data_IF_810192154053
#
_entry.id   IF_810192154053
#
_cell.length_a   1.000
_cell.length_b   1.000
_cell.length_c   1.000
_cell.angle_alpha   90.00
_cell.angle_beta   90.00
_cell.angle_gamma   90.00
#
_symmetry.space_group_name_H-M   'P 1'
#
loop_
_entity.id
_entity.type
_entity.pdbx_description
1 polymer ?
#
# COMPACT_ATOMS: atom_id res chain seq x y z
N UNK A 1 4.73 11.38 -19.88
CA UNK A 1 5.49 11.05 -19.44
C UNK A 1 4.87 10.60 -18.00
N UNK A 2 4.36 9.12 -17.67
CA UNK A 2 4.32 9.09 -15.81
C UNK A 2 5.72 9.57 -14.94
N UNK A 3 5.38 10.17 -13.47
CA UNK A 3 5.88 10.09 -12.86
C UNK A 3 5.81 9.21 -11.92
N UNK A 4 7.41 9.07 -11.23
CA UNK A 4 7.18 7.71 -9.62
C UNK A 4 7.97 8.32 -8.78
N UNK A 5 6.89 8.10 -7.56
CA UNK A 5 7.06 8.58 -5.99
C UNK A 5 7.69 7.70 -5.36
N UNK A 6 8.97 7.15 -4.64
CA UNK A 6 9.53 6.29 -3.74
C UNK A 6 8.98 6.67 -2.17
N UNK A 7 8.24 5.77 -1.57
CA UNK A 7 8.17 6.57 -0.15
C UNK A 7 8.31 5.24 0.37
N UNK A 8 9.84 5.33 1.31
CA UNK A 8 10.80 4.52 2.05
C UNK A 8 10.07 5.22 3.41
N UNK A 9 10.80 4.05 4.25
CA UNK A 9 11.18 4.12 5.63
C UNK A 9 12.15 4.33 6.20
N UNK A 10 12.73 5.14 7.36
CA UNK A 10 13.98 4.57 8.13
C UNK A 10 13.58 4.50 9.70
N UNK A 11 14.92 3.93 10.39
CA UNK A 11 14.87 4.12 11.67
C UNK A 11 13.68 2.89 12.47
N UNK A 12 11.95 2.96 11.99
CA UNK A 12 11.80 1.90 12.88
C UNK A 12 10.57 1.56 11.71
N UNK A 13 9.94 0.31 12.06
CA UNK A 13 8.35 0.16 11.01
C UNK A 13 7.29 0.67 12.06
N UNK A 14 5.90 0.85 11.48
CA UNK A 14 4.61 1.94 12.00
C UNK A 14 4.52 2.85 12.51
N UNK A 15 5.59 3.39 11.57
CA UNK A 15 5.34 5.04 11.32
C UNK A 15 4.66 5.70 10.69
N UNK A 16 3.55 4.79 10.21
CA UNK A 16 2.21 5.59 9.62
C UNK A 16 2.64 5.51 7.73
N UNK A 17 3.34 5.10 7.36
CA UNK A 17 4.16 5.14 5.81
C UNK A 17 2.62 5.34 4.60
N UNK A 18 2.24 4.24 5.00
CA UNK A 18 0.91 3.89 3.78
C UNK A 18 0.05 4.99 4.27
N UNK A 19 -0.67 5.47 5.36
CA UNK A 19 -1.48 6.67 5.77
C UNK A 19 -1.04 8.18 5.23
N UNK A 20 0.34 8.30 4.87
CA UNK A 20 1.18 9.82 4.72
C UNK A 20 1.09 9.52 3.30
N UNK A 21 1.32 8.35 2.99
CA UNK A 21 1.35 8.15 0.76
C UNK A 21 0.10 8.41 0.44
N UNK A 22 -1.08 7.90 1.16
CA UNK A 22 -2.47 7.92 0.78
C UNK A 22 -3.13 9.19 1.10
N UNK A 23 -2.55 9.64 2.21
CA UNK A 23 -2.54 11.23 2.22
C UNK A 23 -2.30 12.23 1.25
N UNK A 24 -1.56 12.21 0.73
CA UNK A 24 -0.19 12.37 -0.19
C UNK A 24 -1.00 12.47 -1.99
N UNK A 25 -1.62 11.08 -1.95
CA UNK A 25 -1.63 10.72 -3.00
C UNK A 25 -3.18 11.31 -3.35
N UNK A 26 -4.05 11.47 -2.19
CA UNK A 26 -5.14 12.31 -1.87
C UNK A 26 -5.35 13.88 -2.40
N UNK A 27 -4.01 14.62 -2.16
CA UNK A 27 -3.58 15.71 -2.18
C UNK A 27 -3.57 16.16 -3.92
N UNK A 28 -2.60 15.14 -4.29
CA UNK A 28 -2.43 15.28 -5.52
C UNK A 28 -3.64 14.68 -6.11
N UNK A 29 -4.50 13.60 -6.45
CA UNK A 29 -5.83 13.90 -6.96
C UNK A 29 -6.79 14.81 -6.85
N UNK A 30 -6.88 15.52 -5.69
CA UNK A 30 -7.60 17.23 -5.35
C UNK A 30 -7.10 18.52 -6.56
N UNK A 31 -5.52 18.10 -7.06
CA UNK A 31 -5.06 18.82 -7.66
C UNK A 31 -5.23 18.56 -8.87
N UNK A 32 -6.21 17.57 -9.53
CA UNK A 32 -6.48 17.23 -10.83
C UNK A 32 -5.42 16.42 -11.51
N UNK A 33 -4.31 15.75 -10.74
CA UNK A 33 -3.51 14.87 -11.75
C UNK A 33 -4.24 13.28 -11.33
N UNK A 34 -3.78 12.33 -12.57
CA UNK A 34 -4.38 11.22 -12.26
C UNK A 34 -3.25 10.37 -11.52
N UNK A 35 -3.19 9.63 -10.57
CA UNK A 35 -2.36 9.07 -9.51
C UNK A 35 -2.65 7.80 -8.90
N UNK A 36 -1.94 6.76 -9.21
CA UNK A 36 -2.26 5.24 -8.80
C UNK A 36 -1.29 5.14 -7.80
N UNK A 37 -1.72 3.85 -7.26
CA UNK A 37 -0.54 3.74 -5.93
C UNK A 37 0.03 2.34 -5.73
N UNK A 38 0.71 1.78 -5.50
CA UNK A 38 1.56 0.08 -5.22
C UNK A 38 2.17 0.29 -4.19
N UNK A 39 2.14 -0.73 -3.33
CA UNK A 39 2.65 -1.43 -2.22
C UNK A 39 3.67 -2.38 -2.53
N UNK A 40 4.76 -2.38 -2.14
CA UNK A 40 5.85 -3.53 -2.15
C UNK A 40 5.95 -4.40 -0.86
N UNK A 41 5.87 -5.43 -0.62
CA UNK A 41 5.78 -6.05 0.20
C UNK A 41 7.21 -6.96 0.14
N UNK A 42 7.84 -7.05 1.60
CA UNK A 42 9.45 -7.76 0.97
C UNK A 42 9.32 -8.94 2.15
N UNK A 43 8.06 -9.39 1.83
CA UNK A 43 7.87 -11.02 2.70
C UNK A 43 7.63 -11.83 1.31
N UNK A 44 7.81 -13.42 1.96
CA UNK A 44 8.14 -14.15 0.84
C UNK A 44 6.85 -15.07 0.28
N UNK A 45 5.95 -14.64 1.11
CA UNK A 45 4.50 -15.28 1.03
C UNK A 45 4.26 -14.49 -0.71
N UNK A 46 3.94 -15.58 -1.37
CA UNK A 46 3.12 -15.16 -2.85
C UNK A 46 1.97 -13.94 -2.87
N UNK A 47 1.23 -13.99 -1.73
CA UNK A 47 -0.26 -12.96 -1.45
C UNK A 47 -0.08 -13.31 0.25
N UNK A 48 -1.08 -12.44 0.47
CA UNK A 48 -1.51 -12.83 2.27
C UNK A 48 -2.87 -13.42 2.12
N UNK A 49 -3.36 -14.14 1.49
CA UNK A 49 -4.33 -15.05 1.79
C UNK A 49 -3.99 -16.28 2.57
N UNK A 50 -2.30 -16.48 2.57
CA UNK A 50 -2.46 -17.51 3.51
C UNK A 50 -2.00 -17.31 5.24
N UNK A 51 -1.80 -15.57 5.77
CA UNK A 51 -1.42 -15.31 6.43
C UNK A 51 -2.65 -15.27 7.77
N UNK A 52 -2.02 -15.24 8.83
CA UNK A 52 -3.36 -15.33 10.04
C UNK A 52 -3.59 -14.03 10.14
N UNK A 53 -4.50 -13.77 9.78
CA UNK A 53 -5.30 -12.10 9.89
C UNK A 53 -5.14 -11.59 11.52
N UNK A 54 -5.49 -12.39 12.88
CA UNK A 54 -5.18 -12.08 14.19
C UNK A 54 -3.71 -11.46 14.51
N UNK A 55 -2.63 -11.83 13.65
CA UNK A 55 -1.27 -11.44 13.86
C UNK A 55 -0.43 -10.45 12.62
N UNK A 56 -1.67 -10.75 11.32
CA UNK A 56 -1.03 -9.80 10.27
C UNK A 56 -2.01 -8.36 9.54
N UNK A 57 -3.12 -8.80 10.33
CA UNK A 57 -4.41 -7.80 9.80
C UNK A 57 -5.36 -8.29 8.39
N UNK A 58 -5.89 -7.61 8.12
CA UNK A 58 -6.98 -8.18 7.47
C UNK A 58 -6.60 -8.45 5.93
N UNK A 59 -6.93 -9.43 5.19
CA UNK A 59 -6.88 -9.44 3.58
C UNK A 59 -7.43 -8.81 2.59
N UNK A 60 -7.03 -7.85 1.91
CA UNK A 60 -7.95 -7.23 0.95
C UNK A 60 -8.22 -7.69 -0.33
N UNK A 61 -9.37 -7.51 -0.75
CA UNK A 61 -9.75 -7.87 -1.88
C UNK A 61 -10.03 -7.20 -3.11
N UNK A 62 -9.22 -6.97 -4.19
CA UNK A 62 -9.38 -5.72 -5.62
C UNK A 62 -10.71 -6.41 -6.12
N UNK A 63 -11.20 -5.80 -6.90
CA UNK A 63 -12.37 -5.84 -7.71
C UNK A 63 -12.20 -6.90 -8.75
N UNK A 64 -10.47 -7.20 -9.18
CA UNK A 64 -10.04 -7.98 -10.53
C UNK A 64 -10.01 -9.90 -9.15
N UNK A 65 -9.88 -9.75 -8.15
CA UNK A 65 -10.11 -10.99 -7.30
C UNK A 65 -8.27 -10.95 -6.57
N UNK A 66 -7.52 -10.38 -6.32
CA UNK A 66 -6.50 -10.16 -5.72
C UNK A 66 -6.32 -9.62 -4.32
N UNK A 67 -5.80 -11.22 -3.98
CA UNK A 67 -5.99 -10.64 -1.94
C UNK A 67 -4.32 -10.26 -1.85
N UNK A 68 -4.81 -9.34 -1.07
CA UNK A 68 -3.74 -7.93 -1.06
C UNK A 68 -3.63 -7.89 0.19
N UNK A 69 -2.21 -7.10 0.81
CA UNK A 69 -2.24 -6.47 1.87
C UNK A 69 -2.73 -5.68 2.41
N UNK A 70 -3.12 -5.20 3.44
CA UNK A 70 -4.22 -4.17 3.99
C UNK A 70 -4.09 -3.08 3.32
N UNK A 71 -2.85 -2.56 3.09
CA UNK A 71 -2.99 -0.46 2.45
C UNK A 71 -2.29 -0.14 1.23
#
# INVERSE_FOLDING_TARGET
>A
MPKHIFVTGGVASSLGKGLTASSLGRLLKHRGYRVTMQKLDPYINIDPGTMNPFEHGEVFVTDDGGETDLD
#
